data_IF_278843967319
#
_entry.id   IF_278843967319
#
_cell.length_a   1.000
_cell.length_b   1.000
_cell.length_c   1.000
_cell.angle_alpha   90.00
_cell.angle_beta   90.00
_cell.angle_gamma   90.00
#
_symmetry.space_group_name_H-M   'P 1'
#
loop_
_entity.id
_entity.type
_entity.pdbx_description
1 polymer ?
#
# COMPACT_ATOMS: atom_id res chain seq x y z
N UNK A 1 2.64 -14.96 -32.07
CA UNK A 1 3.00 -13.81 -30.90
C UNK A 1 2.11 -12.76 -31.72
N UNK A 2 2.53 -11.93 -32.81
CA UNK A 2 1.99 -11.01 -33.48
C UNK A 2 0.82 -10.69 -33.92
N UNK A 3 -0.08 -11.62 -33.58
CA UNK A 3 -1.63 -12.12 -34.39
C UNK A 3 -2.22 -11.63 -33.12
N UNK A 4 -1.70 -11.92 -32.22
CA UNK A 4 -2.03 -11.79 -30.55
C UNK A 4 -2.57 -10.27 -29.82
N UNK A 5 -1.30 -9.31 -30.91
CA UNK A 5 -1.40 -7.77 -30.39
C UNK A 5 -2.64 -6.95 -31.10
N UNK A 6 -2.78 -7.64 -32.45
CA UNK A 6 -3.13 -6.35 -33.41
C UNK A 6 -4.94 -6.28 -33.11
N UNK A 7 -5.14 -6.58 -31.90
CA UNK A 7 -7.03 -7.25 -31.62
C UNK A 7 -7.27 -6.14 -30.45
N UNK A 8 -6.18 -5.50 -29.76
CA UNK A 8 -6.45 -4.60 -28.56
C UNK A 8 -7.10 -3.13 -29.13
N UNK A 9 -8.44 -2.86 -28.66
CA UNK A 9 -8.44 -1.17 -29.01
C UNK A 9 -7.37 -0.31 -28.41
N UNK A 10 -7.13 0.51 -28.98
CA UNK A 10 -5.84 1.50 -28.80
C UNK A 10 -6.11 2.04 -27.22
N UNK A 11 -7.23 2.44 -26.82
CA UNK A 11 -7.11 3.14 -25.55
C UNK A 11 -6.99 1.80 -24.34
N UNK A 12 -7.11 0.60 -24.33
CA UNK A 12 -6.54 -0.25 -23.68
C UNK A 12 -4.49 -0.68 -23.63
N UNK A 13 -4.54 0.10 -24.86
CA UNK A 13 -2.89 0.50 -25.15
C UNK A 13 -2.65 1.69 -24.11
N UNK A 14 -3.29 2.68 -24.12
CA UNK A 14 -3.10 4.03 -23.90
C UNK A 14 -3.35 3.40 -22.02
N UNK A 15 -4.03 2.69 -21.68
CA UNK A 15 -4.23 3.06 -20.29
C UNK A 15 -3.22 1.88 -19.98
N UNK A 16 -2.97 0.54 -20.44
CA UNK A 16 -1.37 -0.30 -20.26
C UNK A 16 -0.58 0.71 -19.58
N UNK A 17 -0.17 1.64 -20.58
CA UNK A 17 1.38 2.53 -20.53
C UNK A 17 0.68 3.89 -19.51
N UNK A 18 -0.34 4.19 -18.89
CA UNK A 18 -0.43 5.08 -18.07
C UNK A 18 -0.47 4.18 -16.79
N UNK A 19 -0.88 3.13 -16.86
CA UNK A 19 -0.66 1.77 -15.10
C UNK A 19 0.90 1.49 -15.69
N UNK A 20 1.40 1.65 -16.15
CA UNK A 20 3.03 0.97 -16.04
C UNK A 20 3.76 2.41 -15.66
N UNK A 21 3.61 3.63 -15.93
CA UNK A 21 3.83 5.13 -15.82
C UNK A 21 4.11 5.44 -14.62
N UNK A 22 2.46 4.98 -14.15
CA UNK A 22 2.37 5.59 -12.83
C UNK A 22 2.83 4.15 -11.52
N UNK A 23 3.15 3.07 -12.03
CA UNK A 23 3.60 2.02 -11.27
C UNK A 23 5.28 2.17 -10.89
N UNK A 24 5.52 2.50 -11.76
CA UNK A 24 7.12 3.21 -12.36
C UNK A 24 7.32 4.15 -11.37
N UNK A 25 6.60 5.71 -11.21
CA UNK A 25 6.79 6.42 -10.73
C UNK A 25 6.62 6.53 -9.44
N UNK A 26 5.28 6.38 -9.15
CA UNK A 26 5.20 5.43 -7.45
C UNK A 26 6.29 4.30 -7.05
N UNK A 27 6.75 3.33 -7.31
CA UNK A 27 7.92 2.27 -6.98
C UNK A 27 8.87 3.29 -7.01
N UNK A 28 9.69 4.27 -7.75
CA UNK A 28 10.57 5.08 -7.71
C UNK A 28 10.78 6.06 -6.63
N UNK A 29 9.82 6.92 -6.26
CA UNK A 29 9.66 7.66 -4.94
C UNK A 29 9.35 6.84 -4.01
N UNK A 30 8.13 5.88 -3.45
CA UNK A 30 8.14 5.12 -2.43
C UNK A 30 9.50 4.55 -2.00
N UNK A 31 10.14 3.80 -3.06
CA UNK A 31 11.38 3.12 -2.19
C UNK A 31 12.53 3.90 -1.40
N UNK A 32 12.57 5.56 -1.74
CA UNK A 32 13.52 6.02 -1.01
C UNK A 32 13.13 7.03 -0.09
N UNK A 33 11.85 7.19 -0.09
CA UNK A 33 11.39 7.99 1.11
C UNK A 33 12.23 8.43 2.65
N UNK A 34 12.08 6.75 2.96
CA UNK A 34 12.36 6.72 4.33
C UNK A 34 13.99 7.21 4.26
N UNK A 35 14.82 6.87 3.43
CA UNK A 35 16.16 7.61 3.63
C UNK A 35 16.33 9.22 2.93
N UNK A 36 15.48 9.67 2.64
CA UNK A 36 15.20 11.03 2.13
C UNK A 36 14.76 11.94 3.39
N UNK A 37 13.82 11.08 4.08
CA UNK A 37 13.95 11.97 4.98
C UNK A 37 14.78 11.74 6.16
N UNK A 38 15.61 10.73 6.64
CA UNK A 38 16.81 11.04 7.14
C UNK A 38 18.04 11.27 6.93
N UNK A 39 18.12 11.20 5.80
CA UNK A 39 19.50 12.01 4.63
C UNK A 39 19.51 13.49 4.66
N UNK A 40 18.56 13.50 4.25
CA UNK A 40 18.04 14.98 4.46
C UNK A 40 17.72 15.90 5.10
N UNK A 41 16.32 15.39 5.56
CA UNK A 41 15.99 15.77 7.27
C UNK A 41 16.27 16.22 8.31
N UNK A 42 17.29 14.76 8.61
CA UNK A 42 17.13 13.85 9.93
C UNK A 42 16.45 14.02 10.79
N UNK A 43 14.96 13.51 10.23
CA UNK A 43 14.16 13.46 11.26
C UNK A 43 14.23 12.46 12.29
N UNK A 44 13.42 12.81 13.48
CA UNK A 44 13.67 12.19 14.51
C UNK A 44 12.69 10.98 13.90
N UNK A 45 11.96 9.77 14.68
CA UNK A 45 11.64 8.62 14.94
C UNK A 45 9.61 9.70 14.84
N UNK A 46 9.74 10.79 15.79
CA UNK A 46 8.55 11.15 16.38
C UNK A 46 8.57 11.72 14.72
N UNK A 47 8.86 12.26 14.44
CA UNK A 47 8.82 13.55 12.92
C UNK A 47 8.30 12.07 11.93
N UNK A 48 9.38 11.07 12.14
CA UNK A 48 8.83 10.09 10.76
C UNK A 48 7.53 9.52 10.83
N UNK A 49 6.71 9.19 12.19
CA UNK A 49 5.61 9.11 12.53
C UNK A 49 4.46 9.76 11.65
N UNK A 50 4.68 11.36 12.26
CA UNK A 50 4.35 12.61 11.93
C UNK A 50 4.50 12.69 10.25
N UNK A 51 5.25 12.28 9.33
CA UNK A 51 4.99 12.61 7.75
C UNK A 51 3.91 11.38 7.30
N UNK A 52 3.52 10.63 8.25
CA UNK A 52 2.71 9.93 7.39
C UNK A 52 1.13 10.49 7.59
N UNK A 53 0.80 11.41 8.52
CA UNK A 53 -0.35 12.32 8.55
C UNK A 53 -0.52 12.91 7.00
N UNK A 54 0.32 13.80 6.43
CA UNK A 54 0.10 14.56 5.05
C UNK A 54 0.08 13.38 4.16
N UNK A 55 0.78 12.53 4.25
CA UNK A 55 0.57 11.25 3.25
C UNK A 55 -0.34 10.30 3.30
N UNK A 56 -1.02 10.01 4.66
CA UNK A 56 -2.39 8.99 4.66
C UNK A 56 -3.96 9.92 5.05
N UNK A 57 -4.18 11.22 4.84
CA UNK A 57 -5.21 12.52 4.81
C UNK A 57 -5.39 12.55 3.35
N UNK A 58 -4.56 12.16 2.62
CA UNK A 58 -5.25 12.06 0.79
C UNK A 58 -6.09 10.85 0.49
N UNK A 59 -6.01 9.81 1.36
CA UNK A 59 -6.53 8.57 1.02
C UNK A 59 -7.57 8.77 2.27
N UNK A 60 -8.04 9.37 3.40
CA UNK A 60 -9.13 9.42 4.30
C UNK A 60 -10.26 10.41 3.51
N UNK A 61 -9.36 11.83 2.91
CA UNK A 61 -10.31 12.63 1.60
C UNK A 61 -10.77 12.36 0.15
N UNK A 62 -10.25 11.29 -0.16
CA UNK A 62 -10.32 10.76 -1.59
C UNK A 62 -11.69 10.53 -1.93
N UNK A 63 -12.40 10.13 -1.07
CA UNK A 63 -14.03 10.06 -1.66
C UNK A 63 -14.77 11.22 -1.73
N UNK A 64 -14.32 12.06 -0.84
CA UNK A 64 -14.77 13.88 -0.54
C UNK A 64 -14.16 14.48 -1.97
N UNK A 65 -13.30 13.87 -2.32
CA UNK A 65 -12.54 14.97 -3.26
C UNK A 65 -12.93 14.52 -4.94
N UNK A 66 -13.62 12.95 -4.73
CA UNK A 66 -14.23 12.36 -6.04
C UNK A 66 -15.60 12.78 -6.13
N UNK A 67 -15.92 13.34 -5.23
CA UNK A 67 -17.30 13.03 -4.82
C UNK A 67 -17.33 15.14 -5.21
N UNK A 68 -16.73 15.68 -5.49
CA UNK A 68 -16.73 17.10 -5.49
C UNK A 68 -16.35 17.38 -7.47
N UNK A 69 -15.22 16.53 -7.13
CA UNK A 69 -15.32 16.83 -8.81
C UNK A 69 -15.17 15.82 -9.46
N UNK A 70 -16.25 14.54 -9.41
CA UNK A 70 -16.79 13.71 -10.00
C UNK A 70 -17.49 13.84 -10.92
N UNK A 71 -17.83 15.10 -11.46
CA UNK A 71 -18.60 15.62 -12.60
C UNK A 71 -17.72 15.31 -14.02
N UNK A 72 -16.31 15.78 -13.65
CA UNK A 72 -15.77 15.38 -14.66
C UNK A 72 -15.30 14.29 -15.39
N UNK A 73 -15.80 13.13 -14.96
CA UNK A 73 -15.53 11.45 -15.12
C UNK A 73 -14.32 11.10 -15.45
N UNK A 74 -13.73 10.35 -14.82
CA UNK A 74 -12.93 9.16 -14.84
C UNK A 74 -11.74 9.66 -15.35
N UNK A 75 -11.68 9.87 -16.35
CA UNK A 75 -10.71 9.90 -17.54
C UNK A 75 -9.68 11.21 -17.39
N UNK A 76 -10.75 12.39 -16.93
CA UNK A 76 -10.30 13.85 -16.16
C UNK A 76 -9.66 14.00 -15.03
N UNK A 77 -10.37 13.01 -14.30
CA UNK A 77 -9.96 12.98 -12.65
C UNK A 77 -8.64 12.09 -12.52
N UNK A 78 -8.47 11.06 -13.19
CA UNK A 78 -7.00 10.96 -13.35
C UNK A 78 -6.10 11.03 -13.99
N UNK A 79 -5.77 12.20 -14.92
CA UNK A 79 -5.17 13.58 -15.80
C UNK A 79 -5.14 13.97 -14.29
N UNK A 80 -5.78 14.77 -13.55
CA UNK A 80 -5.82 15.74 -12.20
C UNK A 80 -4.95 14.91 -11.74
N UNK A 81 -5.24 13.74 -11.26
CA UNK A 81 -4.29 13.26 -10.60
C UNK A 81 -2.48 12.74 -10.73
N UNK A 82 -2.90 12.58 -11.73
CA UNK A 82 -1.41 12.65 -12.38
C UNK A 82 -0.68 14.17 -12.38
N UNK A 83 -0.89 15.31 -12.64
CA UNK A 83 -0.49 16.07 -12.59
C UNK A 83 -0.25 16.54 -10.87
N UNK A 84 -1.15 16.32 -10.35
CA UNK A 84 -0.96 16.31 -8.37
C UNK A 84 0.12 15.79 -8.54
N UNK A 85 0.29 14.25 -8.54
CA UNK A 85 1.39 13.38 -8.46
C UNK A 85 3.19 13.61 -8.87
N UNK A 86 2.43 14.55 -10.10
CA UNK A 86 4.29 14.79 -10.78
C UNK A 86 4.86 16.35 -10.25
N UNK A 87 3.68 17.24 -9.82
CA UNK A 87 3.94 18.53 -8.93
C UNK A 87 4.75 18.46 -8.17
N UNK A 88 4.18 17.39 -6.96
CA UNK A 88 4.65 17.05 -6.03
C UNK A 88 6.19 16.58 -5.63
N UNK A 89 6.04 15.53 -6.52
CA UNK A 89 7.53 14.43 -6.79
C UNK A 89 8.97 15.50 -7.57
N UNK A 90 8.22 16.33 -8.78
CA UNK A 90 8.95 17.14 -8.96
C UNK A 90 10.17 18.54 -8.28
N UNK A 91 8.71 19.18 -7.49
CA UNK A 91 8.76 19.96 -6.13
C UNK A 91 9.95 19.07 -4.92
N UNK A 92 9.58 17.82 -4.97
CA UNK A 92 10.68 17.08 -3.93
C UNK A 92 11.92 17.19 -4.94
N UNK A 93 11.96 16.97 -6.08
CA UNK A 93 13.35 16.82 -6.62
C UNK A 93 13.94 18.01 -6.91
N UNK A 94 13.75 19.21 -7.24
CA UNK A 94 14.00 20.42 -7.47
C UNK A 94 14.33 20.84 -6.53
N UNK A 95 13.93 20.92 -5.25
CA UNK A 95 13.93 21.67 -4.07
C UNK A 95 14.20 20.90 -2.98
N UNK A 96 14.92 21.56 -1.62
CA UNK A 96 14.94 21.18 -0.53
C UNK A 96 14.63 22.06 0.52
N UNK A 97 13.36 22.50 0.36
CA UNK A 97 12.77 23.15 1.28
C UNK A 97 13.19 23.27 2.77
N UNK A 98 12.08 23.93 3.75
CA UNK A 98 11.87 23.66 5.24
C UNK A 98 10.99 22.37 5.29
N UNK A 99 11.34 21.69 6.34
CA UNK A 99 10.41 20.87 6.59
C UNK A 99 8.57 20.49 6.60
N UNK A 100 8.38 21.69 7.06
CA UNK A 100 6.83 21.77 6.84
C UNK A 100 6.15 22.21 5.64
N UNK A 101 7.17 22.83 4.81
CA UNK A 101 6.94 22.80 3.07
C UNK A 101 7.06 21.60 2.49
N UNK A 102 8.19 20.51 2.79
CA UNK A 102 8.54 19.13 2.35
C UNK A 102 7.12 18.57 2.41
N UNK A 103 6.42 18.48 3.84
CA UNK A 103 5.39 17.86 3.74
C UNK A 103 3.80 18.31 3.18
N UNK A 104 4.09 19.49 2.74
CA UNK A 104 3.23 19.99 1.42
C UNK A 104 3.14 19.20 0.50
N UNK A 105 4.68 18.88 -0.03
CA UNK A 105 4.62 18.31 -1.06
C UNK A 105 4.56 17.29 -1.33
N UNK A 106 4.89 16.42 0.16
CA UNK A 106 4.16 15.40 0.01
C UNK A 106 2.66 14.78 -0.28
N UNK A 107 2.42 15.63 0.56
CA UNK A 107 0.74 15.45 0.57
C UNK A 107 -0.20 15.97 -0.82
N UNK A 108 0.91 16.81 -1.63
CA UNK A 108 0.36 17.40 -3.02
C UNK A 108 0.64 15.73 -4.16
N UNK A 109 1.88 14.94 -3.90
CA UNK A 109 1.91 13.81 -4.52
C UNK A 109 1.21 12.91 -4.38
N UNK A 110 1.09 12.73 -2.75
CA UNK A 110 -0.45 11.16 -2.08
C UNK A 110 -1.52 11.97 -2.83
N UNK A 111 -2.09 12.98 -2.76
CA UNK A 111 -3.07 13.40 -3.13
C UNK A 111 -3.35 12.57 -4.56
N UNK A 112 -2.37 12.95 -5.38
CA UNK A 112 -2.85 12.11 -7.03
C UNK A 112 -2.06 11.22 -6.92
N UNK A 113 -1.68 10.02 -5.89
CA UNK A 113 -1.59 8.94 -5.99
C UNK A 113 -3.12 8.03 -5.45
N UNK A 114 -3.29 8.85 -4.36
CA UNK A 114 -4.76 7.83 -3.66
C UNK A 114 -6.08 8.58 -4.78
N UNK A 115 -6.40 9.79 -5.43
CA UNK A 115 -7.19 9.29 -6.30
C UNK A 115 -7.17 8.63 -7.54
N UNK A 116 -5.84 8.07 -7.81
CA UNK A 116 -6.03 7.34 -9.09
C UNK A 116 -6.17 6.36 -8.95
N UNK A 117 -6.18 5.31 -7.39
CA UNK A 117 -6.01 4.17 -6.67
C UNK A 117 -7.21 3.67 -7.84
N UNK A 118 -8.96 4.57 -7.00
CA UNK A 118 -9.60 3.99 -7.38
C UNK A 118 -10.70 4.32 -8.67
N UNK A 119 -9.31 5.11 -9.28
CA UNK A 119 -10.17 5.77 -11.14
C UNK A 119 -9.26 4.68 -11.87
N UNK A 120 -7.75 3.98 -11.36
CA UNK A 120 -7.19 3.05 -12.25
C UNK A 120 -8.28 1.72 -12.42
N UNK A 121 -8.63 1.58 -11.11
CA UNK A 121 -9.94 0.20 -11.28
C UNK A 121 -11.21 0.45 -11.94
N UNK A 122 -11.60 1.77 -11.73
CA UNK A 122 -12.93 2.05 -12.60
C UNK A 122 -12.26 2.10 -14.00
N UNK A 123 -11.51 2.18 -14.40
CA UNK A 123 -11.34 2.67 -15.82
C UNK A 123 -10.69 1.70 -16.34
N UNK A 124 -10.12 0.42 -15.67
CA UNK A 124 -9.84 -1.10 -16.30
C UNK A 124 -11.31 -1.61 -16.03
N UNK A 125 -11.86 -2.01 -14.85
CA UNK A 125 -13.06 -2.46 -15.08
C UNK A 125 -14.06 -1.76 -16.20
N UNK A 126 -13.86 -0.44 -16.84
CA UNK A 126 -14.75 -0.36 -18.20
C UNK A 126 -14.08 -0.29 -19.31
N UNK A 127 -12.59 -0.98 -19.63
CA UNK A 127 -12.03 -1.15 -20.49
C UNK A 127 -12.04 -2.86 -20.65
N UNK A 128 -12.54 -3.26 -20.15
CA UNK A 128 -12.67 -5.09 -19.81
C UNK A 128 -13.91 -5.49 -20.72
N UNK A 129 -14.35 -6.52 -21.25
CA UNK A 129 -14.87 -7.14 -21.79
C UNK A 129 -16.25 -7.68 -21.08
N UNK A 130 -17.18 -8.15 -20.75
CA UNK A 130 -18.19 -8.86 -20.02
C UNK A 130 -17.36 -10.01 -20.00
N UNK A 131 -17.78 -10.45 -18.71
CA UNK A 131 -17.08 -11.82 -18.10
C UNK A 131 -15.59 -12.06 -18.00
N UNK A 132 -14.87 -11.23 -18.83
CA UNK A 132 -12.88 -11.35 -18.34
C UNK A 132 -12.70 -10.15 -17.04
N UNK A 133 -13.84 -9.30 -16.81
CA UNK A 133 -13.38 -8.21 -15.39
C UNK A 133 -12.00 -8.66 -14.51
N UNK A 134 -12.21 -10.11 -14.04
CA UNK A 134 -11.10 -10.88 -13.38
C UNK A 134 -9.99 -10.76 -13.83
N UNK A 135 -9.86 -11.53 -15.13
CA UNK A 135 -8.83 -11.71 -16.13
C UNK A 135 -7.79 -10.43 -16.55
N UNK A 136 -8.70 -9.52 -16.71
CA UNK A 136 -8.10 -8.18 -16.98
C UNK A 136 -7.77 -7.46 -15.97
N UNK A 137 -8.11 -7.29 -15.22
CA UNK A 137 -7.97 -7.01 -14.43
C UNK A 137 -6.08 -7.81 -13.18
N UNK A 138 -6.53 -8.52 -13.00
CA UNK A 138 -5.60 -9.64 -12.43
C UNK A 138 -4.13 -9.10 -13.93
N UNK A 139 -4.34 -9.19 -14.72
CA UNK A 139 -3.07 -8.77 -16.03
C UNK A 139 -2.65 -7.23 -15.69
N UNK A 140 -3.20 -5.86 -15.31
CA UNK A 140 -3.25 -4.64 -15.35
C UNK A 140 -2.22 -5.28 -13.71
N UNK A 141 -2.85 -5.65 -12.73
CA UNK A 141 -1.86 -5.87 -11.48
C UNK A 141 -0.46 -6.53 -11.58
N UNK A 142 -0.80 -7.43 -12.51
CA UNK A 142 0.35 -7.90 -13.15
C UNK A 142 1.77 -7.09 -13.74
N UNK A 143 1.12 -6.10 -14.42
CA UNK A 143 1.69 -4.96 -15.06
C UNK A 143 2.29 -4.47 -13.79
N UNK A 144 1.63 -3.58 -13.59
CA UNK A 144 1.75 -2.59 -12.00
C UNK A 144 3.29 -3.00 -11.31
N UNK A 145 2.97 -4.75 -10.85
CA UNK A 145 3.96 -5.34 -10.07
C UNK A 145 5.19 -5.39 -10.99
N UNK A 146 5.37 -5.48 -11.93
CA UNK A 146 6.40 -6.11 -13.21
C UNK A 146 6.97 -4.31 -13.23
N UNK A 147 6.44 -3.30 -13.37
CA UNK A 147 7.00 -1.95 -13.50
C UNK A 147 7.55 -1.27 -12.36
N UNK A 148 6.88 -1.95 -10.98
CA UNK A 148 7.49 -1.66 -9.61
C UNK A 148 8.70 -1.88 -8.79
N UNK A 149 8.82 -3.36 -9.90
CA UNK A 149 9.79 -3.96 -9.82
C UNK A 149 11.11 -3.69 -10.46
N UNK A 150 10.93 -2.85 -11.71
CA UNK A 150 12.27 -2.01 -12.95
C UNK A 150 12.61 -0.47 -11.92
N UNK A 151 11.33 -0.16 -11.14
CA UNK A 151 11.67 0.94 -10.03
C UNK A 151 12.17 0.33 -9.21
N UNK A 152 12.36 -0.42 -8.50
CA UNK A 152 13.00 -0.57 -7.01
C UNK A 152 14.83 -1.59 -7.54
N UNK A 153 14.65 -1.92 -9.24
CA UNK A 153 15.82 -2.22 -9.93
C UNK A 153 16.59 -0.79 -10.05
N UNK A 154 16.06 0.23 -10.36
CA UNK A 154 16.37 1.80 -11.00
C UNK A 154 17.18 2.12 -9.69
N UNK A 155 16.11 2.05 -8.48
CA UNK A 155 16.50 2.60 -6.92
C UNK A 155 17.96 2.16 -6.68
N UNK A 156 17.54 0.62 -6.67
CA UNK A 156 19.48 -0.12 -6.47
C UNK A 156 20.43 0.12 -7.26
N UNK A 157 20.23 0.24 -7.98
CA UNK A 157 21.64 0.25 -9.15
C UNK A 157 22.08 1.78 -9.05
N UNK A 158 20.77 2.90 -9.39
CA UNK A 158 21.08 4.16 -9.18
C UNK A 158 21.79 4.50 -7.86
N UNK A 159 21.49 3.67 -6.86
CA UNK A 159 22.32 4.52 -5.59
C UNK A 159 23.13 3.50 -5.28
N UNK A 160 23.51 2.15 -5.71
CA UNK A 160 24.50 1.63 -5.70
C UNK A 160 25.80 1.56 -6.59
N UNK A 161 25.81 2.71 -7.69
CA UNK A 161 26.68 3.01 -8.55
C UNK A 161 27.07 4.30 -8.42
N UNK A 162 26.02 5.39 -7.49
CA UNK A 162 25.96 6.56 -7.42
C UNK A 162 25.42 7.68 -8.44
N UNK A 163 24.37 7.61 -8.95
CA UNK A 163 24.17 8.09 -10.20
C UNK A 163 22.80 8.70 -9.42
N UNK A 164 22.45 7.82 -8.15
CA UNK A 164 21.46 8.57 -7.54
C UNK A 164 21.84 9.36 -6.05
N UNK A 165 21.78 10.31 -5.33
CA UNK A 165 22.69 10.91 -4.15
C UNK A 165 21.21 11.90 -3.82
N UNK A 166 21.38 12.10 -2.31
CA UNK A 166 20.62 12.84 -1.34
C UNK A 166 21.62 14.16 -1.24
N UNK A 167 22.94 13.48 -1.55
CA UNK A 167 23.62 14.98 -0.95
C UNK A 167 23.69 16.40 -1.80
N UNK A 168 22.89 15.87 -2.96
CA UNK A 168 23.16 17.03 -4.66
C UNK A 168 22.00 17.99 -4.08
N UNK A 169 22.07 19.27 -4.35
CA UNK A 169 20.97 20.22 -5.17
C UNK A 169 19.59 19.40 -5.41
N UNK A 170 19.98 18.71 -6.59
CA UNK A 170 19.11 17.74 -7.66
C UNK A 170 18.88 16.34 -7.20
N UNK A 171 17.62 15.98 -6.64
CA UNK A 171 17.54 14.29 -5.96
C UNK A 171 16.96 13.90 -7.46
N UNK A 172 17.76 13.47 -7.99
CA UNK A 172 17.06 12.75 -9.72
C UNK A 172 16.33 11.58 -9.67
N UNK A 173 16.45 10.73 -8.81
CA UNK A 173 15.47 9.93 -8.57
C UNK A 173 13.95 10.40 -8.21
N UNK A 174 13.62 11.39 -7.56
CA UNK A 174 11.91 12.10 -7.74
C UNK A 174 12.44 12.82 -9.22
N UNK A 175 13.38 12.97 -9.55
CA UNK A 175 12.48 13.76 -11.50
C UNK A 175 12.74 12.42 -12.40
N UNK A 176 13.00 11.22 -11.78
CA UNK A 176 13.14 10.55 -12.97
C UNK A 176 11.27 9.48 -12.89
N UNK A 177 10.92 9.85 -11.63
CA UNK A 177 9.69 9.44 -10.91
C UNK A 177 8.68 10.61 -11.71
N UNK A 178 8.80 11.66 -11.79
CA UNK A 178 8.43 12.79 -12.19
C UNK A 178 8.44 12.63 -13.64
N UNK A 179 9.38 12.27 -14.39
CA UNK A 179 9.18 12.24 -16.12
C UNK A 179 8.08 10.85 -16.29
N UNK A 180 8.04 9.79 -15.20
CA UNK A 180 7.33 8.68 -15.42
C UNK A 180 5.83 9.55 -15.37
N UNK A 181 5.69 9.86 -14.35
CA UNK A 181 4.45 10.73 -14.23
C UNK A 181 3.63 11.35 -15.27
N UNK A 182 5.06 12.39 -15.80
CA UNK A 182 4.63 12.62 -17.28
C UNK A 182 3.89 12.47 -18.47
N UNK A 183 4.81 11.05 -18.75
CA UNK A 183 4.33 10.29 -19.43
C UNK A 183 2.82 9.38 -19.34
N UNK A 184 2.55 9.48 -17.96
CA UNK A 184 1.13 9.01 -17.86
C UNK A 184 0.26 10.09 -17.77
N UNK A 185 0.67 11.20 -17.77
CA UNK A 185 -0.27 12.81 -18.37
C UNK A 185 -0.58 12.55 -19.52
N UNK A 186 0.49 12.24 -20.80
CA UNK A 186 0.46 12.19 -21.85
C UNK A 186 -0.60 10.98 -21.84
N UNK A 187 -0.71 10.34 -21.62
CA UNK A 187 -1.67 8.85 -21.79
C UNK A 187 -2.61 9.64 -21.34
N UNK A 188 -2.98 9.87 -19.84
CA UNK A 188 -4.36 10.13 -19.79
C UNK A 188 -4.84 11.54 -20.67
N UNK A 189 -3.98 12.33 -20.76
CA UNK A 189 -4.52 13.31 -21.71
C UNK A 189 -5.29 12.57 -23.25
N UNK A 190 -4.30 11.92 -24.06
CA UNK A 190 -4.80 11.36 -24.97
C UNK A 190 -5.83 10.42 -24.82
N UNK A 191 -6.20 9.74 -23.75
CA UNK A 191 -7.64 8.93 -23.43
C UNK A 191 -9.02 10.04 -23.37
N UNK A 192 -8.44 11.37 -23.31
CA UNK A 192 -9.69 12.48 -22.52
C UNK A 192 -10.66 12.39 -24.39
N UNK A 193 -12.02 11.85 -24.10
CA UNK A 193 -12.48 11.97 -25.39
C UNK A 193 -12.74 10.50 -26.00
N UNK A 194 -11.88 9.84 -26.00
CA UNK A 194 -12.21 8.54 -26.49
C UNK A 194 -12.77 7.47 -25.46
N UNK A 195 -12.81 7.75 -24.38
CA UNK A 195 -13.54 6.69 -23.60
C UNK A 195 -15.06 7.29 -22.95
N UNK A 196 -16.08 7.37 -23.23
CA UNK A 196 -17.13 7.98 -23.03
C UNK A 196 -17.42 8.01 -21.74
N UNK A 197 -17.40 8.74 -20.65
CA UNK A 197 -17.70 8.80 -19.17
C UNK A 197 -18.72 8.30 -18.92
N UNK A 198 -18.84 7.22 -18.45
CA UNK A 198 -19.73 6.30 -17.78
C UNK A 198 -20.14 7.48 -16.62
N UNK A 199 -20.78 8.25 -16.78
CA UNK A 199 -21.45 8.76 -15.82
C UNK A 199 -21.75 7.91 -14.33
N UNK A 200 -20.89 8.04 -13.44
CA UNK A 200 -20.96 7.14 -12.24
C UNK A 200 -22.03 8.08 -11.63
N UNK A 201 -23.47 7.53 -11.55
CA UNK A 201 -24.13 8.40 -10.24
C UNK A 201 -23.98 8.06 -9.15
N UNK A 202 -23.67 9.68 -8.42
CA UNK A 202 -23.36 9.98 -7.20
C UNK A 202 -23.19 8.63 -6.65
N UNK A 203 -22.54 7.43 -6.09
CA UNK A 203 -22.79 6.94 -5.50
C UNK A 203 -23.06 6.95 -3.89
N UNK A 204 -24.32 7.40 -3.51
CA UNK A 204 -24.38 7.47 -2.34
C UNK A 204 -24.03 6.08 -1.03
N UNK A 205 -22.15 6.90 -0.59
CA UNK A 205 -21.54 6.13 0.00
C UNK A 205 -22.38 5.98 1.39
N UNK A 206 -23.58 5.12 1.52
CA UNK A 206 -23.96 4.61 2.35
C UNK A 206 -22.74 4.08 3.70
N UNK A 207 -22.52 4.33 4.65
CA UNK A 207 -22.04 4.16 5.46
C UNK A 207 -22.57 2.62 5.92
N UNK A 208 -22.07 1.15 5.54
CA UNK A 208 -22.49 0.36 5.94
C UNK A 208 -21.96 0.00 7.37
N UNK A 209 -22.67 -0.08 8.29
CA UNK A 209 -22.33 -0.43 9.80
C UNK A 209 -22.82 -0.77 10.28
N UNK A 210 -22.93 -2.16 10.42
CA UNK A 210 -23.65 -3.56 10.41
C UNK A 210 -22.84 -4.25 11.10
N UNK A 211 -23.70 -4.35 12.61
CA UNK A 211 -23.40 -5.44 13.26
C UNK A 211 -22.54 -7.22 12.84
N UNK A 212 -22.95 -7.67 12.03
CA UNK A 212 -22.59 -8.38 11.34
C UNK A 212 -21.05 -8.56 11.04
N UNK A 213 -20.44 -6.93 10.01
CA UNK A 213 -19.66 -6.71 9.93
C UNK A 213 -18.32 -6.63 10.96
N UNK A 214 -18.67 -6.62 11.94
CA UNK A 214 -17.99 -5.82 13.45
C UNK A 214 -16.50 -6.82 13.13
N UNK A 215 -16.11 -7.76 12.99
CA UNK A 215 -15.07 -8.42 13.35
C UNK A 215 -14.18 -8.03 11.51
N UNK A 216 -14.71 -8.22 10.59
CA UNK A 216 -14.28 -7.29 9.64
C UNK A 216 -13.64 -5.80 10.00
N UNK A 217 -14.57 -5.42 10.49
CA UNK A 217 -13.96 -3.35 11.11
C UNK A 217 -12.58 -3.36 11.87
N UNK A 218 -12.69 -4.63 12.68
CA UNK A 218 -11.75 -5.24 14.15
C UNK A 218 -10.44 -5.16 13.33
N UNK A 219 -10.67 -6.38 12.06
CA UNK A 219 -9.68 -7.11 11.55
C UNK A 219 -8.89 -5.73 10.59
N UNK A 220 -10.00 -4.97 9.94
CA UNK A 220 -9.18 -3.97 9.00
C UNK A 220 -8.63 -2.42 9.82
N UNK A 221 -9.09 -2.16 11.17
CA UNK A 221 -8.50 -1.43 12.29
C UNK A 221 -6.80 -2.33 12.44
N UNK A 222 -6.87 -3.30 13.15
CA UNK A 222 -5.62 -4.05 13.40
C UNK A 222 -4.72 -3.88 12.06
N UNK A 223 -5.09 -4.67 11.12
CA UNK A 223 -4.48 -4.34 9.67
C UNK A 223 -3.75 -3.02 10.04
N UNK A 224 -4.96 -2.02 9.73
CA UNK A 224 -4.22 -0.49 9.93
C UNK A 224 -3.16 -0.55 10.84
N UNK A 225 -2.81 -1.14 11.92
CA UNK A 225 -1.89 -0.92 12.93
C UNK A 225 -0.85 -1.47 11.92
N UNK A 226 -0.69 -2.53 11.81
CA UNK A 226 0.48 -3.42 11.53
C UNK A 226 1.04 -3.16 9.67
N UNK A 227 0.32 -2.21 9.16
CA UNK A 227 0.48 -1.63 8.02
C UNK A 227 1.75 -0.66 8.47
N UNK A 228 1.28 0.18 9.17
CA UNK A 228 2.13 1.30 9.52
C UNK A 228 3.21 0.57 10.26
N UNK A 229 3.29 -0.61 10.95
CA UNK A 229 4.72 -1.31 11.87
C UNK A 229 5.35 -1.42 10.33
N UNK A 230 4.68 -2.31 9.69
CA UNK A 230 5.62 -2.90 8.63
C UNK A 230 6.48 -1.88 7.27
N UNK A 231 5.58 -1.05 7.04
CA UNK A 231 6.19 -0.09 6.39
C UNK A 231 6.79 1.12 6.74
N UNK A 232 6.65 1.75 7.75
CA UNK A 232 7.06 3.16 8.24
C UNK A 232 8.48 2.20 9.45
N UNK A 233 7.99 1.95 10.14
CA UNK A 233 8.78 0.85 11.59
C UNK A 233 10.43 -0.04 11.51
N UNK A 234 9.50 -1.34 10.54
CA UNK A 234 9.87 -1.75 9.80
C UNK A 234 11.50 -1.63 8.70
N UNK A 235 11.02 -0.17 8.07
CA UNK A 235 11.79 0.18 6.86
C UNK A 235 12.60 1.12 7.87
N UNK A 236 12.07 1.60 9.11
CA UNK A 236 12.90 2.88 9.81
C UNK A 236 13.77 1.80 10.61
N UNK A 237 13.69 0.98 10.85
CA UNK A 237 15.19 0.55 11.62
C UNK A 237 16.00 -0.07 10.87
N UNK A 238 15.56 -0.06 9.44
CA UNK A 238 16.58 -0.70 8.78
C UNK A 238 17.45 1.04 8.01
N UNK A 239 17.06 1.74 7.96
CA UNK A 239 17.41 3.38 7.71
C UNK A 239 17.83 3.70 8.85
N UNK A 240 17.28 3.87 10.22
CA UNK A 240 17.97 5.04 11.32
C UNK A 240 18.69 4.03 12.24
N UNK A 241 18.31 2.91 12.52
CA UNK A 241 18.97 1.91 13.11
C UNK A 241 20.37 1.61 12.89
N UNK A 242 20.34 0.84 11.77
CA UNK A 242 20.84 0.35 11.25
C UNK A 242 22.11 0.59 10.11
N UNK A 243 21.35 2.40 9.71
CA UNK A 243 21.96 3.36 9.07
C UNK A 243 22.45 2.59 7.25
N UNK A 244 21.49 2.04 6.89
CA UNK A 244 21.69 1.16 5.21
C UNK A 244 20.80 2.66 4.89
N UNK A 245 21.84 2.39 3.68
CA UNK A 245 21.19 3.28 2.03
C UNK A 245 20.20 3.18 1.63
N UNK A 246 19.31 3.69 0.44
CA UNK A 246 18.50 3.37 -0.29
C UNK A 246 18.30 1.95 -0.73
N UNK A 247 20.10 1.59 -1.24
CA UNK A 247 20.35 0.26 -2.47
C UNK A 247 19.67 -0.69 -1.54
N UNK A 248 19.99 -0.64 -0.12
CA UNK A 248 19.94 -1.71 0.75
C UNK A 248 18.00 -2.03 0.82
N UNK A 249 17.44 -0.75 0.74
CA UNK A 249 15.94 -0.76 0.86
C UNK A 249 15.39 -1.52 -0.05
N UNK A 250 15.98 -1.09 -1.60
CA UNK A 250 15.68 -1.52 -2.66
C UNK A 250 15.58 -3.11 -3.13
N UNK A 251 17.03 -3.30 -3.00
CA UNK A 251 17.41 -4.45 -3.04
C UNK A 251 16.26 -5.62 -2.06
N UNK A 252 15.96 -5.39 -0.62
CA UNK A 252 15.20 -6.33 0.51
C UNK A 252 13.47 -6.01 -0.24
N UNK A 253 13.03 -4.95 -1.12
CA UNK A 253 11.65 -4.67 -1.75
C UNK A 253 11.55 -5.13 -2.78
N UNK A 254 12.89 -5.74 -3.58
CA UNK A 254 13.05 -6.91 -5.19
C UNK A 254 12.97 -8.14 -4.69
N UNK A 255 13.55 -8.59 -3.34
CA UNK A 255 13.37 -10.08 -2.70
C UNK A 255 11.89 -10.42 -2.56
N UNK A 256 11.32 -9.12 -1.80
CA UNK A 256 10.02 -9.39 -1.06
C UNK A 256 9.10 -9.24 -2.41
N UNK A 257 9.71 -8.64 -3.76
CA UNK A 257 8.49 -8.80 -4.63
C UNK A 257 8.81 -10.15 -5.26
N UNK A 258 9.98 -10.47 -5.70
CA UNK A 258 10.17 -11.72 -6.25
C UNK A 258 9.62 -13.42 -5.10
N UNK A 259 9.67 -13.28 -4.27
CA UNK A 259 8.59 -13.88 -3.38
C UNK A 259 7.53 -13.81 -3.60
N UNK A 260 7.04 -12.87 -3.47
CA UNK A 260 5.40 -12.36 -3.45
C UNK A 260 4.48 -13.00 -4.61
N UNK A 261 5.58 -13.31 -6.09
CA UNK A 261 4.57 -13.82 -6.95
C UNK A 261 4.72 -15.17 -6.71
N UNK A 262 5.18 -16.08 -5.95
CA UNK A 262 5.32 -17.64 -5.07
C UNK A 262 4.51 -17.55 -4.67
N UNK A 263 5.01 -16.87 -3.33
CA UNK A 263 3.83 -16.51 -2.01
C UNK A 263 2.65 -16.53 -2.57
N UNK A 264 1.70 -15.92 -2.83
CA UNK A 264 0.16 -15.37 -3.42
C UNK A 264 -0.60 -16.53 -4.06
N UNK A 265 0.02 -16.97 -4.80
CA UNK A 265 0.10 -18.53 -5.98
C UNK A 265 -0.40 -19.33 -4.65
N UNK A 266 0.53 -19.47 -3.88
CA UNK A 266 0.54 -20.77 -2.60
C UNK A 266 -0.25 -20.30 -1.39
N UNK A 267 -0.79 -18.89 -1.55
CA UNK A 267 -1.74 -17.99 -0.23
C UNK A 267 -3.26 -18.87 -0.76
N UNK A 268 -2.81 -18.77 -1.95
CA UNK A 268 -4.53 -19.18 -2.82
C UNK A 268 -4.81 -20.29 -2.20
N UNK A 269 -4.02 -21.47 -2.74
CA UNK A 269 -4.11 -22.77 -2.29
C UNK A 269 -4.24 -23.29 -1.19
N UNK A 270 -3.52 -22.71 -0.05
CA UNK A 270 -3.72 -22.73 1.17
C UNK A 270 -5.09 -22.08 1.67
N UNK A 271 -5.96 -21.02 1.10
CA UNK A 271 -7.03 -21.20 1.34
C UNK A 271 -8.40 -21.50 0.88
N UNK A 272 -8.42 -22.59 -0.12
CA UNK A 272 -8.60 -23.35 -0.55
C UNK A 272 -8.89 -24.59 0.17
N UNK A 273 -7.47 -25.32 0.42
CA UNK A 273 -6.89 -26.04 1.28
C UNK A 273 -7.92 -26.09 2.60
N UNK A 274 -7.20 -24.92 3.29
CA UNK A 274 -7.70 -24.93 4.65
C UNK A 274 -8.78 -23.89 5.58
N UNK A 275 -9.22 -23.14 4.52
CA UNK A 275 -10.45 -22.13 4.67
C UNK A 275 -10.10 -20.93 5.13
N UNK A 276 -10.98 -20.34 5.66
CA UNK A 276 -10.79 -18.97 6.14
C UNK A 276 -10.25 -18.52 7.21
N UNK A 277 -10.77 -19.72 7.79
CA UNK A 277 -10.31 -19.67 9.82
C UNK A 277 -9.33 -20.00 9.81
N UNK A 278 -8.66 -21.29 9.57
CA UNK A 278 -7.40 -21.47 9.81
C UNK A 278 -6.36 -20.39 9.12
N UNK A 279 -6.94 -19.46 8.31
CA UNK A 279 -6.00 -18.76 7.44
C UNK A 279 -5.53 -17.10 8.23
N UNK A 280 -6.76 -16.77 9.05
CA UNK A 280 -6.67 -16.52 9.60
C UNK A 280 -5.83 -16.31 11.34
N UNK A 281 -6.01 -17.52 11.55
CA UNK A 281 -5.08 -18.09 12.79
C UNK A 281 -3.69 -17.88 11.93
N UNK A 282 -3.24 -17.97 10.81
CA UNK A 282 -1.79 -18.05 10.42
C UNK A 282 -1.64 -16.75 10.62
N UNK A 283 -2.76 -15.68 9.89
CA UNK A 283 -2.09 -14.24 10.04
C UNK A 283 -1.25 -13.64 11.28
N UNK A 284 -2.77 -14.21 12.25
CA UNK A 284 -2.18 -13.63 13.54
C UNK A 284 -1.15 -14.40 14.12
N UNK A 285 -0.98 -15.44 13.94
CA UNK A 285 -0.16 -16.03 14.58
C UNK A 285 1.71 -15.94 13.97
N UNK A 286 1.32 -15.34 12.95
CA UNK A 286 2.40 -15.31 12.10
C UNK A 286 3.10 -13.43 12.56
N UNK A 287 2.63 -12.57 12.56
CA UNK A 287 2.55 -11.57 13.26
C UNK A 287 2.92 -11.21 14.65
N UNK A 288 2.26 -12.26 15.49
CA UNK A 288 2.56 -12.16 17.01
C UNK A 288 4.05 -12.52 16.97
N UNK A 289 4.63 -13.83 16.35
CA UNK A 289 5.98 -14.08 16.24
C UNK A 289 6.58 -13.50 15.61
N UNK A 290 6.64 -12.60 14.18
CA UNK A 290 7.62 -11.66 13.74
C UNK A 290 7.78 -10.93 14.68
N UNK A 291 7.06 -10.08 15.26
CA UNK A 291 7.10 -9.20 16.09
C UNK A 291 7.54 -9.14 17.18
N UNK A 292 7.11 -10.39 17.95
CA UNK A 292 7.90 -10.17 19.26
C UNK A 292 9.56 -10.69 18.74
N UNK A 293 9.94 -11.78 17.81
CA UNK A 293 11.42 -11.92 17.62
C UNK A 293 12.25 -10.12 17.03
N UNK A 294 11.32 -9.51 16.60
CA UNK A 294 11.42 -8.32 15.61
C UNK A 294 12.01 -7.33 17.11
N UNK A 295 11.07 -7.36 18.04
CA UNK A 295 11.11 -6.05 19.21
C UNK A 295 12.53 -6.56 20.03
N UNK A 296 12.59 -8.08 20.31
CA UNK A 296 13.84 -8.56 20.89
C UNK A 296 14.97 -8.58 20.58
N UNK A 297 15.03 -8.21 18.63
CA UNK A 297 16.17 -8.15 18.03
C UNK A 297 16.54 -7.13 18.00
N UNK A 298 15.68 -6.04 17.89
CA UNK A 298 15.97 -4.47 17.66
C UNK A 298 16.71 -4.39 18.92
N UNK A 299 15.68 -4.72 20.11
CA UNK A 299 16.23 -4.46 21.66
C UNK A 299 17.52 -5.31 21.83
N UNK A 300 18.19 -6.34 21.23
CA UNK A 300 19.54 -6.32 21.55
C UNK A 300 20.21 -5.92 20.71
N UNK A 301 20.07 -5.36 19.65
CA UNK A 301 21.00 -4.09 19.11
C UNK A 301 21.79 -3.15 19.91
N UNK A 302 20.21 -2.25 19.81
CA UNK A 302 19.78 -1.29 20.84
C UNK A 302 21.22 -1.20 22.19
N UNK A 303 20.81 -2.39 22.97
CA UNK A 303 21.53 -2.67 24.06
C UNK A 303 23.25 -3.04 24.09
N UNK A 304 23.34 -3.26 22.61
CA UNK A 304 24.70 -3.65 22.16
C UNK A 304 24.94 -5.16 22.59
N UNK A 305 23.76 -6.15 23.34
CA UNK A 305 23.63 -7.49 23.45
C UNK A 305 24.01 -8.20 22.36
N UNK A 306 23.85 -7.87 21.16
CA UNK A 306 23.80 -8.26 19.95
C UNK A 306 24.57 -7.59 18.98
N UNK A 307 25.46 -7.88 18.28
CA UNK A 307 26.03 -7.05 17.30
C UNK A 307 24.99 -6.43 15.84
N UNK A 308 25.57 -5.07 15.78
CA UNK A 308 25.04 -4.11 14.51
C UNK A 308 25.30 -4.34 13.41
N UNK A 309 26.19 -5.47 13.25
CA UNK A 309 26.73 -6.09 12.26
C UNK A 309 26.76 -7.35 11.79
N UNK A 310 27.06 -8.17 11.02
CA UNK A 310 27.19 -10.14 10.44
C UNK A 310 25.85 -10.55 10.40
N UNK A 311 25.00 -10.88 11.16
CA UNK A 311 24.14 -11.99 11.61
C UNK A 311 22.60 -11.61 11.77
N UNK A 312 23.11 -10.51 12.98
CA UNK A 312 22.15 -10.29 13.47
C UNK A 312 21.22 -8.90 12.80
N UNK A 313 21.95 -8.48 11.74
CA UNK A 313 21.61 -7.64 10.71
C UNK A 313 20.89 -8.48 9.38
N UNK A 314 21.50 -9.35 9.15
CA UNK A 314 21.00 -10.50 8.41
C UNK A 314 19.55 -11.08 9.22
N UNK A 315 19.28 -11.07 10.31
CA UNK A 315 18.00 -11.91 10.91
C UNK A 315 17.15 -10.65 10.83
N UNK A 316 17.24 -9.29 10.96
CA UNK A 316 16.23 -7.82 10.56
C UNK A 316 16.24 -7.90 9.09
N UNK A 317 16.46 -8.48 8.62
CA UNK A 317 16.57 -8.49 6.56
C UNK A 317 15.39 -9.34 6.68
N UNK A 318 15.37 -10.79 6.84
CA UNK A 318 14.71 -11.69 7.07
C UNK A 318 13.25 -11.16 8.02
N UNK A 319 13.35 -10.55 9.27
CA UNK A 319 12.19 -10.05 9.84
C UNK A 319 11.46 -9.59 8.96
N UNK A 320 12.06 -8.05 8.32
CA UNK A 320 11.85 -7.60 6.97
C UNK A 320 11.31 -7.82 6.04
N UNK A 321 11.71 -8.97 5.35
CA UNK A 321 11.04 -9.50 4.34
C UNK A 321 9.91 -10.58 4.79
N UNK A 322 9.99 -11.37 6.25
CA UNK A 322 9.08 -12.09 6.51
C UNK A 322 7.48 -11.30 6.80
N UNK A 323 7.75 -9.90 7.32
CA UNK A 323 6.50 -9.23 7.77
C UNK A 323 5.94 -8.51 6.44
N UNK A 324 6.65 -7.87 5.99
CA UNK A 324 5.76 -8.13 3.90
C UNK A 324 5.39 -9.18 3.76
N UNK A 325 5.46 -10.28 3.49
CA UNK A 325 5.04 -11.50 2.91
C UNK A 325 3.77 -11.57 4.20
N UNK A 326 3.76 -11.36 5.47
CA UNK A 326 3.13 -11.57 6.03
C UNK A 326 1.72 -11.10 6.26
N UNK A 327 1.77 -9.65 5.69
CA UNK A 327 1.12 -8.33 5.02
C UNK A 327 -0.20 -9.09 4.18
N UNK A 328 0.47 -9.78 3.12
CA UNK A 328 0.14 -10.52 1.93
C UNK A 328 -1.14 -11.44 2.41
N UNK A 329 -1.37 -11.91 3.57
CA UNK A 329 -2.46 -13.10 4.33
C UNK A 329 -3.30 -12.44 4.71
N UNK A 330 -3.56 -11.16 4.92
CA UNK A 330 -4.24 -9.88 5.54
C UNK A 330 -5.77 -10.25 4.07
N UNK A 331 -5.37 -10.56 2.93
CA UNK A 331 -6.00 -10.72 1.93
C UNK A 331 -7.64 -11.52 2.09
N UNK A 332 -6.71 -12.69 3.38
CA UNK A 332 -8.43 -13.57 3.88
C UNK A 332 -9.30 -12.55 4.29
N UNK A 333 -9.28 -11.21 4.78
CA UNK A 333 -10.36 -10.41 5.61
C UNK A 333 -11.20 -10.09 4.08
N UNK A 334 -10.86 -9.39 3.25
CA UNK A 334 -11.65 -9.12 1.82
C UNK A 334 -12.43 -10.19 1.80
N UNK A 335 -11.89 -11.57 1.57
CA UNK A 335 -12.61 -12.66 1.29
C UNK A 335 -13.36 -13.66 2.32
N UNK A 336 -13.65 -12.81 3.77
CA UNK A 336 -14.10 -13.46 4.76
C UNK A 336 -15.33 -12.66 4.91
N UNK A 337 -15.12 -11.13 4.55
CA UNK A 337 -16.31 -10.26 4.25
C UNK A 337 -17.40 -10.58 2.96
N UNK A 338 -16.89 -10.36 1.66
CA UNK A 338 -17.52 -11.36 0.63
C UNK A 338 -18.33 -12.45 1.39
N UNK A 339 -18.06 -13.66 2.24
CA UNK A 339 -18.44 -14.58 2.17
C UNK A 339 -19.67 -14.49 3.05
N UNK A 340 -19.81 -13.55 4.11
CA UNK A 340 -20.62 -13.31 5.10
C UNK A 340 -22.05 -11.79 4.75
N UNK A 341 -21.15 -11.76 3.85
CA UNK A 341 -22.25 -10.35 3.17
C UNK A 341 -23.73 -10.35 3.08
N UNK A 342 -24.74 -9.92 3.45
CA UNK A 342 -25.70 -10.10 3.13
C UNK A 342 -26.58 -9.91 1.81
N UNK A 343 -26.08 -8.50 1.19
CA UNK A 343 -26.42 -7.91 0.23
C UNK A 343 -24.67 -8.02 -0.56
N UNK A 344 -24.79 -8.54 -1.67
CA UNK A 344 -23.75 -8.09 -2.80
C UNK A 344 -23.39 -6.77 -2.90
N UNK A 345 -24.07 -5.76 -3.09
CA UNK A 345 -24.13 -4.51 -3.45
C UNK A 345 -23.27 -3.84 -1.90
N UNK A 346 -23.42 -4.45 -0.55
CA UNK A 346 -22.79 -3.95 0.25
C UNK A 346 -21.54 -4.26 0.70
N UNK A 347 -21.37 -5.03 -0.12
CA UNK A 347 -19.65 -5.65 0.10
C UNK A 347 -19.07 -4.39 -0.77
N UNK A 348 -19.31 -3.52 -2.05
CA UNK A 348 -18.23 -2.57 -2.59
C UNK A 348 -18.63 -1.14 -1.17
N UNK A 349 -19.71 -1.35 -0.40
CA UNK A 349 -20.18 -0.11 0.46
C UNK A 349 -19.19 -0.35 1.85
N UNK A 350 -18.88 -1.88 2.17
CA UNK A 350 -18.50 -1.63 3.22
C UNK A 350 -16.81 -1.92 3.11
N UNK A 351 -15.93 -2.42 2.17
CA UNK A 351 -14.85 -2.51 1.43
C UNK A 351 -14.53 -1.02 1.72
N UNK A 352 -14.88 0.14 1.25
CA UNK A 352 -14.91 1.18 0.69
C UNK A 352 -14.88 2.02 2.37
N UNK A 353 -15.59 1.75 3.00
CA UNK A 353 -16.08 2.38 4.91
C UNK A 353 -14.42 1.65 5.82
N UNK A 354 -14.08 0.18 5.18
CA UNK A 354 -12.78 -0.27 5.79
C UNK A 354 -11.61 0.46 5.37
N UNK A 355 -11.69 0.84 3.42
CA UNK A 355 -10.24 1.79 3.30
C UNK A 355 -10.28 2.97 4.38
N UNK A 356 -11.41 3.80 4.31
CA UNK A 356 -11.28 5.20 5.26
C UNK A 356 -10.77 4.55 6.51
N UNK A 357 -11.21 3.50 7.01
CA UNK A 357 -11.22 3.07 8.64
C UNK A 357 -9.35 2.45 8.68
N UNK A 358 -9.01 2.48 7.94
CA UNK A 358 -8.04 2.08 7.36
C UNK A 358 -6.45 3.33 7.28
N UNK A 359 -7.10 4.13 6.44
CA UNK A 359 -5.90 5.23 6.43
C UNK A 359 -6.28 6.24 7.86
N UNK A 360 -7.65 5.97 8.55
CA UNK A 360 -7.41 7.04 9.95
C UNK A 360 -6.76 6.38 11.18
N UNK A 361 -6.90 4.87 11.15
CA UNK A 361 -6.20 4.05 11.93
C UNK A 361 -4.69 4.09 11.13
N UNK A 362 -4.15 4.03 10.12
CA UNK A 362 -2.81 4.52 9.97
C UNK A 362 -2.08 5.34 10.26
N UNK A 363 -2.36 6.52 10.45
CA UNK A 363 -2.39 7.91 10.78
C UNK A 363 -2.22 7.91 12.29
N UNK A 364 -2.96 7.38 13.09
CA UNK A 364 -3.08 7.57 14.22
C UNK A 364 -1.93 6.75 14.92
N UNK A 365 -1.95 5.06 14.26
CA UNK A 365 -0.91 4.48 14.81
C UNK A 365 0.87 4.88 14.35
N UNK A 366 0.76 5.60 13.27
CA UNK A 366 2.36 6.06 13.10
C UNK A 366 2.38 6.98 13.74
N UNK A 367 1.42 7.78 14.32
CA UNK A 367 1.72 9.28 15.41
C UNK A 367 2.18 8.26 16.22
N UNK A 368 1.39 7.08 17.35
CA UNK A 368 1.72 7.08 18.67
C UNK A 368 2.80 5.72 18.18
N UNK A 369 3.08 5.00 17.25
CA UNK A 369 4.31 4.53 16.97
C UNK A 369 5.71 5.00 17.21
N UNK A 370 5.79 6.66 16.51
CA UNK A 370 6.54 7.78 16.57
C UNK A 370 7.04 8.00 18.20
N UNK A 371 5.83 8.15 19.09
CA UNK A 371 6.18 8.67 20.23
C UNK A 371 6.64 7.76 20.93
N UNK A 372 6.15 6.42 21.22
CA UNK A 372 6.87 5.14 21.55
C UNK A 372 8.20 4.63 21.41
N UNK A 373 8.74 5.16 20.03
CA UNK A 373 9.30 4.77 19.41
C UNK A 373 10.74 5.65 20.31
N UNK A 374 10.02 7.04 20.29
CA UNK A 374 11.32 8.15 20.55
C UNK A 374 11.03 8.32 22.98
N UNK A 375 10.36 7.98 23.04
CA UNK A 375 10.19 7.70 24.51
C UNK A 375 10.38 6.56 25.32
N UNK A 376 9.96 5.38 24.71
CA UNK A 376 10.15 4.20 25.28
C UNK A 376 11.08 3.51 24.62
N UNK A 377 11.54 3.53 23.22
CA UNK A 377 12.66 3.05 22.64
C UNK A 377 11.85 2.15 21.55
N UNK A 378 12.76 2.15 20.14
CA UNK A 378 12.51 1.24 19.09
C UNK A 378 11.70 -0.10 19.01
N UNK A 379 12.06 -1.15 19.96
CA UNK A 379 11.58 -2.49 20.23
C UNK A 379 10.66 -2.41 20.75
N UNK A 380 9.66 -1.32 21.67
CA UNK A 380 8.42 -1.36 22.09
C UNK A 380 7.26 -1.24 21.28
N UNK A 381 7.36 -0.45 20.10
CA UNK A 381 6.99 -0.40 18.65
C UNK A 381 6.59 -2.04 18.44
N UNK A 382 7.42 -2.92 18.18
CA UNK A 382 7.16 -4.03 17.67
C UNK A 382 6.34 -5.36 18.98
N UNK A 383 6.70 -4.94 19.95
CA UNK A 383 6.22 -5.47 20.91
C UNK A 383 4.85 -5.17 21.33
N UNK A 384 4.33 -4.15 21.18
CA UNK A 384 3.04 -3.25 21.17
C UNK A 384 2.14 -3.98 19.84
N UNK A 385 2.89 -3.81 18.52
CA UNK A 385 2.36 -4.54 17.38
C UNK A 385 1.78 -6.01 17.35
N UNK A 386 2.94 -6.76 18.50
CA UNK A 386 2.49 -7.95 18.79
C UNK A 386 1.30 -8.56 19.80
N UNK A 387 0.86 -7.78 20.38
CA UNK A 387 0.04 -6.95 21.71
C UNK A 387 -1.39 -7.11 20.48
N UNK A 388 -1.40 -6.00 19.66
CA UNK A 388 -2.60 -5.33 18.80
C UNK A 388 -2.60 -7.35 17.86
N UNK A 389 -1.70 -7.52 17.32
CA UNK A 389 -2.18 -8.58 17.01
C UNK A 389 -2.82 -9.68 18.14
N UNK A 390 -2.68 -9.92 18.70
CA UNK A 390 -3.60 -11.04 19.64
C UNK A 390 -4.69 -10.38 19.34
N UNK A 391 -5.48 -9.05 19.01
CA UNK A 391 -6.69 -8.90 18.46
C UNK A 391 -6.77 -9.72 17.19
N UNK A 392 -6.48 -10.14 16.21
CA UNK A 392 -6.31 -10.60 15.19
C UNK A 392 -7.08 -11.97 15.55
N UNK A 393 -5.98 -12.65 17.00
CA UNK A 393 -6.18 -13.84 16.78
C UNK A 393 -7.47 -14.23 17.58
N UNK A 394 -8.15 -13.15 18.32
CA UNK A 394 -9.31 -12.83 19.06
C UNK A 394 -10.23 -13.08 18.13
N UNK A 395 -10.26 -12.32 16.91
CA UNK A 395 -11.04 -12.46 15.82
C UNK A 395 -10.99 -13.85 15.30
N UNK A 396 -10.28 -14.60 15.43
CA UNK A 396 -9.57 -16.18 14.70
C UNK A 396 -10.78 -17.17 15.58
N UNK A 397 -10.35 -16.55 16.75
CA UNK A 397 -11.31 -17.89 17.90
C UNK A 397 -12.92 -17.07 17.55
N UNK A 398 -13.27 -16.26 17.59
CA UNK A 398 -14.64 -16.00 17.75
C UNK A 398 -15.36 -16.07 16.41
N UNK A 399 -14.93 -15.97 15.21
CA UNK A 399 -15.66 -16.64 13.70
C UNK A 399 -15.73 -17.69 13.54
N UNK A 400 -16.97 -17.99 13.31
CA UNK A 400 -17.23 -18.95 12.56
C UNK A 400 -18.01 -18.76 10.85
N UNK A 401 -17.03 -18.49 10.07
CA UNK A 401 -17.51 -18.61 9.03
C UNK A 401 -18.20 -19.29 8.19
N UNK A 402 -18.45 -20.83 8.55
CA UNK A 402 -19.08 -21.58 7.51
C UNK A 402 -20.81 -21.53 7.90
N UNK A 403 -20.68 -20.83 9.63
CA UNK A 403 -22.10 -20.48 10.14
C UNK A 403 -22.58 -19.20 9.52
N UNK A 404 -21.55 -18.52 9.82
CA UNK A 404 -22.12 -17.02 9.14
C UNK A 404 -22.49 -17.13 7.86
N UNK A 405 -21.51 -17.66 7.33
CA UNK A 405 -22.16 -17.53 5.36
C UNK A 405 -23.36 -18.47 5.33
N UNK A 406 -23.70 -19.72 5.74
CA UNK A 406 -25.08 -20.26 5.94
C UNK A 406 -26.03 -19.29 6.19
N UNK A 407 -26.08 -18.54 7.08
CA UNK A 407 -26.82 -17.29 7.75
C UNK A 407 -27.13 -16.17 6.95
N UNK A 408 -25.82 -15.93 6.24
CA UNK A 408 -26.16 -15.32 5.25
C UNK A 408 -26.66 -15.63 3.68
N UNK A 409 -26.75 -16.73 3.20
CA UNK A 409 -27.78 -17.25 2.00
C UNK A 409 -28.89 -17.73 2.60
N UNK A 410 -29.34 -17.83 3.67
CA UNK A 410 -30.33 -17.91 4.36
C UNK A 410 -31.23 -16.40 4.29
N UNK A 411 -30.73 -15.80 4.73
CA UNK A 411 -30.83 -13.75 4.69
C UNK A 411 -31.22 -13.62 2.68
N UNK A 412 -30.37 -14.12 2.31
CA UNK A 412 -30.53 -13.97 0.86
C UNK A 412 -31.62 -14.67 -0.26
N UNK A 413 -31.99 -15.63 0.37
CA UNK A 413 -33.44 -16.43 -0.08
C UNK A 413 -34.44 -15.80 0.33
N UNK A 414 -34.87 -15.40 2.18
CA UNK A 414 -35.81 -14.82 2.08
C UNK A 414 -35.80 -13.20 2.00
N UNK A 415 -34.75 -12.79 1.40
CA UNK A 415 -35.01 -11.29 0.89
C UNK A 415 -35.14 -11.32 -0.79
#
# INVERSE_FOLDING_TARGET
MKKKLSGLHPELWLFIILISAVALGNGLSDAVYSNYFKEVYRVTAFQRGFIEFPRELPGLLCAFVIGLIGFLGDIRMALIAQILAAIGVTLLGLFTPSFGIMLVFLFINSMGMHLFMPLSDSIGMSLSEPGQIGKRMGQFSSVKAVFSLIAALFVFFGFRVGIFSFDTKIKWVFLLSALAFSIAIIMAFLMVGKIKPKRVAPRKTKLVLRKQYKYYYLLTILKGVQKQIAYVYGTWVIVDLLLKKADTTALLTIIVTFISIFFLSQLGRWLDRFGIKKMMYLDALTFIIIYIIYGFVVWGVVEGVLPDQGWSVWLIYLLFISDRLSMQIGMVNSIYLKSIALDPEEVTATLSTGISLDHLVSITAALAGGVVWATWGSQWVFFLAAAFSLGNLYVAIKVQPEKEQELAREYRKGA
#
